data_IF_912318165217
#
_entry.id   IF_912318165217
#
_cell.length_a   1.000
_cell.length_b   1.000
_cell.length_c   1.000
_cell.angle_alpha   90.00
_cell.angle_beta   90.00
_cell.angle_gamma   90.00
#
_symmetry.space_group_name_H-M   'P 1'
#
loop_
_entity.id
_entity.type
_entity.pdbx_description
1 polymer ?
#
# COMPACT_ATOMS: atom_id res chain seq x y z
N UNK A 1 -6.58 -19.38 13.74
CA UNK A 1 -5.84 -18.82 14.90
C UNK A 1 -4.63 -18.89 14.70
N UNK A 2 -4.08 -20.07 14.28
CA UNK A 2 -2.39 -21.07 14.05
C UNK A 2 -1.17 -19.38 13.35
N UNK A 3 -1.86 -18.42 12.70
CA UNK A 3 -1.21 -17.45 12.27
C UNK A 3 -0.69 -16.40 13.27
N UNK A 4 -1.68 -16.14 14.46
CA UNK A 4 -1.96 -15.49 15.18
C UNK A 4 -0.14 -16.11 16.48
N UNK A 5 -0.99 -17.46 16.40
CA UNK A 5 0.03 -18.50 17.34
C UNK A 5 1.26 -18.82 16.75
N UNK A 6 1.75 -18.35 15.48
CA UNK A 6 3.17 -18.34 14.77
C UNK A 6 3.24 -16.70 14.81
N UNK A 7 3.44 -16.00 15.81
CA UNK A 7 3.60 -14.74 16.19
C UNK A 7 3.60 -13.90 15.06
N UNK A 8 2.39 -13.98 13.88
CA UNK A 8 2.06 -12.87 12.97
C UNK A 8 1.36 -12.01 13.61
N UNK A 9 1.85 -10.52 13.44
CA UNK A 9 1.48 -9.35 14.48
C UNK A 9 0.01 -8.33 13.97
N UNK A 10 -0.65 -9.75 12.74
CA UNK A 10 -1.59 -9.35 12.63
C UNK A 10 -2.54 -10.11 10.99
N UNK A 11 -3.47 -10.49 11.03
CA UNK A 11 -3.91 -11.40 9.58
C UNK A 11 -5.38 -10.61 8.73
N UNK A 12 -5.23 -10.20 7.79
CA UNK A 12 -6.93 -9.69 7.35
C UNK A 12 -7.60 -11.07 6.68
N UNK A 13 -8.52 -11.74 7.08
CA UNK A 13 -9.03 -12.84 6.73
C UNK A 13 -10.86 -12.97 6.15
N UNK A 14 -11.15 -13.93 5.74
CA UNK A 14 -13.10 -13.24 5.56
C UNK A 14 -13.46 -14.24 6.64
N UNK A 15 -14.99 -13.69 6.81
CA UNK A 15 -15.65 -14.80 7.97
C UNK A 15 -16.18 -15.44 7.38
N UNK A 16 -16.95 -15.72 6.15
CA UNK A 16 -17.24 -16.67 4.86
C UNK A 16 -16.91 -16.69 3.73
N UNK A 17 -17.14 -17.48 2.80
CA UNK A 17 -16.99 -17.59 1.66
C UNK A 17 -17.39 -16.64 0.74
N UNK A 18 -16.28 -16.02 -0.29
CA UNK A 18 -16.43 -14.81 -0.94
C UNK A 18 -16.71 -14.80 -1.96
N UNK A 19 -17.24 -13.91 -2.96
CA UNK A 19 -17.73 -14.32 -4.47
C UNK A 19 -16.17 -14.13 -4.97
N UNK A 20 -15.76 -15.24 -6.08
CA UNK A 20 -14.72 -14.30 -6.43
C UNK A 20 -14.45 -13.24 -7.03
N UNK A 21 -15.16 -12.38 -7.93
CA UNK A 21 -15.09 -11.16 -8.53
C UNK A 21 -15.26 -10.24 -7.34
N UNK A 22 -15.91 -10.13 -6.33
CA UNK A 22 -16.24 -9.46 -5.07
C UNK A 22 -14.69 -9.41 -4.30
N UNK A 23 -14.21 -10.57 -3.96
CA UNK A 23 -13.10 -10.47 -3.49
C UNK A 23 -11.59 -10.03 -4.26
N UNK A 24 -11.65 -10.18 -5.27
CA UNK A 24 -10.55 -9.98 -5.92
C UNK A 24 -10.56 -8.17 -6.29
N UNK A 25 -11.76 -7.91 -6.93
CA UNK A 25 -12.03 -6.09 -6.57
C UNK A 25 -11.47 -5.82 -5.59
N UNK A 26 -12.50 -6.40 -4.13
CA UNK A 26 -11.70 -5.55 -2.61
C UNK A 26 -10.56 -5.75 -2.35
N UNK A 27 -9.79 -7.39 -2.28
CA UNK A 27 -8.06 -7.42 -2.09
C UNK A 27 -7.34 -6.44 -3.03
N UNK A 28 -7.98 -5.79 -4.56
CA UNK A 28 -7.24 -5.24 -5.31
C UNK A 28 -7.16 -3.88 -4.60
N UNK A 29 -8.31 -3.38 -4.43
CA UNK A 29 -8.37 -1.85 -3.86
C UNK A 29 -7.60 -1.54 -2.35
N UNK A 30 -7.75 -2.94 -1.39
CA UNK A 30 -6.67 -3.04 -0.17
C UNK A 30 -5.59 -2.92 -0.78
N UNK A 31 -5.27 -3.75 -1.25
CA UNK A 31 -3.61 -3.92 -1.54
C UNK A 31 -3.11 -1.86 -2.48
N UNK A 32 -3.92 -1.53 -3.22
CA UNK A 32 -4.09 -0.17 -3.40
C UNK A 32 -4.17 0.89 -2.43
N UNK A 33 -4.63 0.50 -1.63
CA UNK A 33 -4.61 2.28 -0.46
C UNK A 33 -3.28 1.39 0.58
N UNK A 34 -3.35 0.45 0.46
CA UNK A 34 -1.95 0.24 1.80
C UNK A 34 -0.67 0.77 1.18
N UNK A 35 -0.50 0.30 -0.26
CA UNK A 35 0.41 1.27 -0.96
C UNK A 35 0.62 2.92 -0.96
N UNK A 36 -0.54 3.76 -0.78
CA UNK A 36 -0.98 4.66 -0.60
C UNK A 36 -0.32 5.21 1.12
N UNK A 37 -0.07 3.90 1.74
CA UNK A 37 0.35 4.90 2.85
C UNK A 37 -0.50 5.08 3.76
N UNK A 38 -2.33 4.02 3.56
CA UNK A 38 -3.05 3.94 4.71
C UNK A 38 -3.07 2.62 6.01
N UNK A 39 -3.25 3.27 6.88
CA UNK A 39 -3.55 1.57 7.81
C UNK A 39 -4.40 0.98 7.64
N UNK A 40 -3.72 -0.75 7.62
CA UNK A 40 -4.64 -2.04 7.47
C UNK A 40 -6.47 -1.70 7.57
N UNK A 41 -6.88 -1.22 8.74
CA UNK A 41 -8.14 -0.75 8.64
C UNK A 41 -8.93 0.09 8.06
N UNK A 42 -7.78 1.41 7.79
CA UNK A 42 -8.55 2.41 6.99
C UNK A 42 -8.60 1.75 5.25
N UNK A 43 -7.26 1.04 5.02
CA UNK A 43 -7.23 0.58 3.43
C UNK A 43 -8.57 -0.37 3.25
N UNK A 44 -8.79 -1.24 4.11
CA UNK A 44 -9.93 -2.54 4.31
C UNK A 44 -11.04 -1.57 4.17
N UNK A 45 -11.44 -0.31 5.25
CA UNK A 45 -12.43 0.58 4.99
C UNK A 45 -12.56 1.06 3.57
N UNK A 46 -11.72 1.99 2.89
CA UNK A 46 -11.85 2.54 1.64
C UNK A 46 -12.28 1.85 0.69
N UNK A 47 -11.34 0.00 0.67
CA UNK A 47 -11.79 -0.76 -0.36
C UNK A 47 -13.20 -1.06 -0.12
N UNK A 48 -13.69 -1.40 0.76
CA UNK A 48 -15.32 -1.96 0.91
C UNK A 48 -16.44 -0.43 0.72
N UNK A 49 -15.69 0.77 1.05
CA UNK A 49 -16.28 1.80 0.31
C UNK A 49 -16.57 2.09 -1.02
N UNK A 50 -14.99 1.33 -1.89
CA UNK A 50 -15.14 1.77 -2.96
C UNK A 50 -15.85 1.14 -3.76
N UNK A 51 -16.03 -0.48 -3.18
CA UNK A 51 -16.73 -1.63 -3.66
C UNK A 51 -18.32 -1.39 -3.82
N UNK A 52 -18.62 -0.71 -2.69
CA UNK A 52 -20.22 -0.29 -2.46
C UNK A 52 -20.53 0.57 -3.48
N UNK A 53 -19.78 1.65 -3.77
CA UNK A 53 -19.88 3.09 -4.72
C UNK A 53 -19.86 2.25 -6.29
N UNK A 54 -19.21 1.41 -6.69
CA UNK A 54 -18.98 1.30 -7.73
C UNK A 54 -20.02 0.28 -8.11
N UNK A 55 -20.76 -0.85 -7.21
CA UNK A 55 -21.53 -1.84 -7.65
C UNK A 55 -23.28 -1.45 -7.64
N UNK A 56 -22.77 -0.80 -6.58
CA UNK A 56 -24.15 -0.16 -6.82
C UNK A 56 -25.45 -1.28 -5.83
N UNK A 57 -26.85 -1.40 -6.39
CA UNK A 57 -27.70 -2.07 -5.36
C UNK A 57 -27.33 -3.55 -5.78
N UNK A 58 -27.13 -3.95 -7.02
CA UNK A 58 -26.53 -5.48 -6.86
C UNK A 58 -25.92 -6.15 -6.67
N UNK A 59 -24.57 -5.58 -5.40
CA UNK A 59 -23.88 -6.37 -4.67
C UNK A 59 -23.50 -5.53 -3.65
N UNK A 60 -25.21 -4.78 -3.02
CA UNK A 60 -24.73 -4.03 -1.99
C UNK A 60 -24.67 -5.11 -0.90
N UNK A 61 -25.56 -6.08 -0.92
CA UNK A 61 -25.89 -7.11 0.28
C UNK A 61 -24.12 -7.61 1.08
N UNK A 62 -24.53 -7.38 2.12
CA UNK A 62 -23.49 -7.66 3.35
C UNK A 62 -21.96 -8.98 2.73
N UNK A 63 -23.17 -9.67 1.93
CA UNK A 63 -22.58 -11.13 1.61
C UNK A 63 -21.15 -10.62 1.08
N UNK A 64 -21.25 -10.02 -0.05
CA UNK A 64 -19.76 -9.49 -0.79
C UNK A 64 -18.72 -8.57 -0.10
N UNK A 65 -19.13 -7.68 0.47
CA UNK A 65 -18.04 -6.92 1.14
C UNK A 65 -17.88 -6.88 2.78
N UNK A 66 -18.96 -7.57 3.58
CA UNK A 66 -18.67 -7.43 5.38
C UNK A 66 -17.64 -8.88 5.65
N UNK A 67 -17.82 -9.91 5.15
CA UNK A 67 -16.88 -10.96 5.45
C UNK A 67 -15.55 -10.51 5.69
N UNK A 68 -14.43 -9.58 4.88
CA UNK A 68 -13.00 -9.13 5.70
C UNK A 68 -13.24 -8.59 6.32
N UNK A 69 -12.28 -8.74 7.88
CA UNK A 69 -11.87 -8.77 8.69
C UNK A 69 -10.25 -8.85 9.05
N UNK A 70 -9.80 -7.50 9.93
CA UNK A 70 -8.14 -7.68 9.83
C UNK A 70 -8.37 -7.69 11.52
N UNK A 71 -7.58 -8.37 11.90
CA UNK A 71 -7.11 -9.23 13.70
C UNK A 71 -5.32 -8.65 13.84
N UNK A 72 -5.53 -8.17 14.51
CA UNK A 72 -3.86 -7.77 15.07
C UNK A 72 -3.99 -6.53 15.16
N UNK A 73 -2.44 -5.81 14.69
CA UNK A 73 -1.80 -4.67 14.58
C UNK A 73 -2.63 -4.13 13.23
N UNK A 74 -3.34 -2.88 13.65
CA UNK A 74 -3.65 -2.33 12.44
C UNK A 74 -2.92 -1.29 12.08
N UNK A 75 -1.61 -1.00 11.98
CA UNK A 75 -0.62 0.12 11.46
C UNK A 75 -0.43 0.05 10.22
N UNK A 76 0.10 1.04 9.43
CA UNK A 76 0.67 1.29 7.94
C UNK A 76 2.01 0.60 8.04
N UNK A 77 1.58 -0.16 6.89
CA UNK A 77 2.72 -0.80 6.25
C UNK A 77 3.77 0.13 5.72
N UNK A 78 4.71 0.47 5.83
CA UNK A 78 6.14 1.06 5.19
C UNK A 78 6.67 -0.12 4.00
N UNK A 79 6.03 0.70 2.74
CA UNK A 79 6.99 0.20 1.46
C UNK A 79 7.81 1.24 1.79
N UNK A 80 8.93 0.77 1.50
CA UNK A 80 10.25 1.02 1.35
C UNK A 80 10.47 2.50 0.70
N UNK A 81 11.83 2.93 1.57
CA UNK A 81 12.25 4.78 1.43
C UNK A 81 11.73 5.45 -0.18
N UNK A 82 11.19 6.34 -0.38
CA UNK A 82 10.67 6.96 -1.55
C UNK A 82 12.41 7.39 -1.92
N UNK A 83 13.50 6.72 -3.13
CA UNK A 83 14.10 6.95 -3.17
C UNK A 83 14.43 8.14 -3.60
N UNK A 84 13.87 9.16 -4.02
CA UNK A 84 13.66 10.61 -4.42
C UNK A 84 14.93 11.52 -4.30
N UNK A 85 15.29 11.38 -2.93
CA UNK A 85 16.63 11.84 -1.99
C UNK A 85 17.61 11.38 -2.83
N UNK A 86 17.86 10.01 -3.01
CA UNK A 86 18.92 9.30 -3.45
C UNK A 86 19.25 10.22 -4.61
N UNK A 87 18.37 10.19 -5.64
CA UNK A 87 18.54 10.94 -7.30
C UNK A 87 18.80 12.58 -6.56
N UNK A 88 18.12 13.18 -5.81
CA UNK A 88 18.65 14.63 -5.28
C UNK A 88 20.16 14.83 -5.67
N UNK A 89 20.64 13.33 -3.86
CA UNK A 89 22.12 13.26 -3.72
C UNK A 89 23.13 13.52 -5.21
N UNK A 90 22.77 12.25 -5.77
CA UNK A 90 23.51 12.32 -6.95
C UNK A 90 23.51 13.03 -8.13
N UNK A 91 22.80 13.87 -8.44
CA UNK A 91 22.15 14.84 -9.01
C UNK A 91 23.37 15.82 -8.44
N UNK A 92 23.85 16.62 -7.24
CA UNK A 92 24.35 17.52 -6.59
C UNK A 92 25.32 17.33 -6.68
N UNK A 93 26.31 15.30 -6.36
CA UNK A 93 27.85 15.27 -6.53
C UNK A 93 28.24 15.09 -7.89
N UNK A 94 27.25 14.71 -8.76
CA UNK A 94 27.44 15.13 -10.28
C UNK A 94 27.72 16.45 -10.44
N UNK A 95 26.93 17.43 -10.23
CA UNK A 95 26.94 18.96 -10.87
C UNK A 95 28.61 19.74 -10.00
N UNK A 96 28.61 18.91 -8.50
CA UNK A 96 30.28 19.59 -8.04
C UNK A 96 31.01 19.01 -8.45
N UNK A 97 31.08 17.92 -8.93
CA UNK A 97 32.31 16.80 -10.15
C UNK A 97 32.77 17.63 -11.31
N UNK A 98 31.31 18.54 -12.29
CA UNK A 98 31.26 18.41 -13.24
C UNK A 98 31.85 19.71 -13.62
N UNK A 99 31.16 20.64 -11.90
CA UNK A 99 32.45 22.02 -11.89
C UNK A 99 33.28 22.24 -11.39
N UNK A 100 33.71 21.35 -10.45
CA UNK A 100 35.62 21.09 -10.20
C UNK A 100 36.10 20.95 -11.72
N UNK A 101 35.64 19.84 -12.61
CA UNK A 101 36.48 19.78 -13.84
C UNK A 101 36.53 20.76 -14.51
N UNK A 102 35.26 21.63 -14.43
CA UNK A 102 35.45 23.04 -15.66
C UNK A 102 36.66 23.62 -15.14
N UNK A 103 36.62 23.78 -13.84
CA UNK A 103 37.45 24.59 -13.48
C UNK A 103 39.09 24.73 -13.16
N UNK A 104 39.28 23.03 -13.47
CA UNK A 104 40.68 22.53 -13.63
C UNK A 104 41.03 22.63 -14.83
N UNK A 105 39.69 22.65 -15.60
CA UNK A 105 40.43 23.04 -17.03
C UNK A 105 40.69 24.55 -17.78
N UNK A 106 40.07 25.20 -17.02
CA UNK A 106 40.57 26.92 -17.11
C UNK A 106 41.40 27.63 -16.71
N UNK A 107 42.43 26.59 -15.65
CA UNK A 107 43.69 26.98 -15.00
C UNK A 107 45.01 26.20 -15.46
N UNK A 108 44.60 25.36 -16.31
CA UNK A 108 45.89 24.40 -17.65
C UNK A 108 45.32 25.45 -18.80
#
# INVERSE_FOLDING_TARGET
RSFMYAGCPGVVMTLWEVEDNSGAEIMSKFYYYLKKGYSKDKALRKAKLKFLKKTGMLKSHPYFWAPYINIGDPSRIYFGRPIKWVFLVSLILLFTIVSARIRKRKLL
#
